data_IF_764584905396
#
_entry.id   IF_764584905396
#
_cell.length_a   1.000
_cell.length_b   1.000
_cell.length_c   1.000
_cell.angle_alpha   90.00
_cell.angle_beta   90.00
_cell.angle_gamma   90.00
#
_symmetry.space_group_name_H-M   'P 1'
#
loop_
_entity.id
_entity.type
_entity.pdbx_description
1 polymer ?
#
# COMPACT_ATOMS: atom_id res chain seq x y z
N UNK A 1 -13.33 7.19 -64.71
CA UNK A 1 -11.76 6.80 -63.96
C UNK A 1 -12.75 7.29 -62.42
N UNK A 2 -12.60 6.80 -61.66
CA UNK A 2 -13.15 7.59 -60.26
C UNK A 2 -11.45 6.78 -59.02
N UNK A 3 -11.03 7.94 -58.77
CA UNK A 3 -10.31 7.26 -57.82
C UNK A 3 -11.04 7.31 -56.49
N UNK A 4 -11.13 6.38 -55.67
CA UNK A 4 -11.40 6.21 -54.47
C UNK A 4 -9.81 6.54 -53.42
N UNK A 5 -10.24 8.02 -52.89
CA UNK A 5 -9.40 8.08 -51.78
C UNK A 5 -9.75 7.22 -50.40
N UNK A 6 -8.87 6.60 -50.15
CA UNK A 6 -9.20 5.65 -48.70
C UNK A 6 -8.04 6.36 -48.28
N UNK A 7 -8.62 7.70 -47.08
CA UNK A 7 -8.15 8.31 -45.95
C UNK A 7 -7.93 6.71 -45.21
N UNK A 8 -6.62 6.70 -44.98
CA UNK A 8 -5.86 6.44 -43.83
C UNK A 8 -6.05 7.19 -42.46
N UNK A 9 -7.34 6.60 -41.81
CA UNK A 9 -7.22 7.26 -40.17
C UNK A 9 -6.16 6.58 -39.26
N UNK A 10 -5.37 7.66 -39.20
CA UNK A 10 -4.17 6.89 -38.08
C UNK A 10 -4.54 7.14 -36.70
N UNK A 11 -5.32 5.90 -36.15
CA UNK A 11 -5.47 5.45 -35.01
C UNK A 11 -4.24 6.09 -33.81
N UNK A 12 -4.65 7.06 -32.96
CA UNK A 12 -3.67 7.77 -32.40
C UNK A 12 -3.70 6.51 -31.09
N UNK A 13 -2.71 5.90 -30.94
CA UNK A 13 -2.46 4.76 -29.99
C UNK A 13 -2.46 5.98 -28.55
N UNK A 14 -3.76 5.86 -28.20
CA UNK A 14 -3.33 6.30 -27.05
C UNK A 14 -2.65 5.87 -25.78
N UNK A 15 -1.90 6.78 -25.33
CA UNK A 15 -0.30 6.38 -24.26
C UNK A 15 -1.06 5.80 -23.10
N UNK A 16 -1.42 4.37 -22.99
CA UNK A 16 -1.73 3.66 -21.78
C UNK A 16 -0.22 3.99 -20.69
N UNK A 17 -0.64 4.92 -19.37
CA UNK A 17 0.33 4.60 -18.84
C UNK A 17 0.25 3.49 -18.01
N UNK A 18 1.26 2.67 -18.14
CA UNK A 18 1.44 1.47 -17.29
C UNK A 18 2.25 1.99 -16.01
N UNK A 19 1.61 0.74 -14.57
CA UNK A 19 2.82 1.43 -13.78
C UNK A 19 4.29 1.20 -13.65
N UNK A 20 5.52 1.89 -13.05
CA UNK A 20 6.18 1.11 -12.84
C UNK A 20 7.09 0.78 -11.56
N UNK A 21 7.59 -0.07 -11.23
CA UNK A 21 8.17 -0.58 -9.68
C UNK A 21 8.87 1.10 -9.68
N UNK A 22 8.29 1.68 -8.27
CA UNK A 22 9.00 2.99 -7.38
C UNK A 22 10.52 2.69 -7.04
N UNK A 23 11.18 3.48 -7.21
CA UNK A 23 12.53 3.31 -6.59
C UNK A 23 12.24 3.64 -5.48
N UNK A 24 13.48 2.78 -4.44
CA UNK A 24 13.09 3.20 -2.78
C UNK A 24 13.59 4.29 -2.29
N UNK A 25 14.57 5.07 -3.06
CA UNK A 25 15.29 6.06 -2.82
C UNK A 25 16.16 5.66 -1.32
N UNK A 26 16.39 4.28 -1.22
CA UNK A 26 17.26 4.02 -0.18
C UNK A 26 18.13 3.09 -0.74
N UNK A 27 19.28 2.63 0.27
CA UNK A 27 20.31 1.53 -0.29
C UNK A 27 19.46 -0.12 0.36
N UNK A 28 19.38 -0.96 -0.04
CA UNK A 28 18.80 -2.37 0.54
C UNK A 28 19.36 -2.55 1.68
N UNK A 29 20.09 -2.33 1.90
CA UNK A 29 21.14 -2.61 3.61
C UNK A 29 20.52 -1.08 4.79
N UNK A 30 19.85 -0.18 3.64
CA UNK A 30 19.79 1.34 5.04
C UNK A 30 19.26 0.35 6.08
N UNK A 31 18.30 -0.52 5.96
CA UNK A 31 17.34 -0.81 7.00
C UNK A 31 18.01 -1.74 8.34
N UNK A 32 19.13 -2.45 7.55
CA UNK A 32 19.86 -3.10 9.04
C UNK A 32 20.42 -2.48 10.71
N UNK A 33 20.32 -2.89 11.19
CA UNK A 33 20.03 -4.49 11.38
C UNK A 33 18.62 -5.00 11.60
N UNK A 34 17.65 -4.24 11.68
CA UNK A 34 16.39 -4.68 11.60
C UNK A 34 15.97 -5.06 10.70
N UNK A 35 15.91 -4.79 9.43
CA UNK A 35 15.39 -5.84 8.06
C UNK A 35 16.75 -5.94 7.17
N UNK A 36 17.28 -7.30 6.69
CA UNK A 36 17.77 -7.85 6.02
C UNK A 36 18.16 -6.93 4.30
N UNK A 37 19.26 -6.79 4.24
CA UNK A 37 19.28 -6.47 3.00
C UNK A 37 18.81 -7.52 1.55
N UNK A 38 19.38 -8.86 1.82
CA UNK A 38 18.36 -9.79 0.78
C UNK A 38 17.04 -10.05 0.88
N UNK A 39 16.54 -9.73 2.12
CA UNK A 39 14.81 -9.54 1.96
C UNK A 39 14.17 -8.46 1.34
N UNK A 40 14.98 -7.37 1.81
CA UNK A 40 14.69 -5.58 1.23
C UNK A 40 15.05 -5.81 -0.19
N UNK A 41 16.19 -6.82 -1.28
CA UNK A 41 16.57 -6.39 -2.63
C UNK A 41 15.33 -7.41 -3.25
N UNK A 42 15.07 -8.63 -2.60
CA UNK A 42 14.04 -9.75 -2.99
C UNK A 42 12.22 -9.76 -3.23
N UNK A 43 12.29 -8.74 -1.96
CA UNK A 43 10.65 -8.34 -1.65
C UNK A 43 10.51 -7.20 -2.46
N UNK A 44 11.45 -6.36 -3.33
CA UNK A 44 11.30 -4.69 -3.78
C UNK A 44 11.70 -5.65 -5.18
N UNK A 45 11.93 -5.86 -5.67
CA UNK A 45 12.55 -6.08 -6.81
C UNK A 45 12.57 -7.36 -7.72
N UNK A 46 11.85 -8.43 -7.10
CA UNK A 46 10.78 -9.36 -7.43
C UNK A 46 9.46 -9.44 -7.18
N UNK A 47 9.30 -9.48 -5.83
CA UNK A 47 7.74 -9.63 -5.46
C UNK A 47 6.81 -8.24 -5.88
N UNK A 48 7.44 -7.27 -5.57
CA UNK A 48 6.48 -6.07 -6.05
C UNK A 48 7.25 -5.63 -7.41
N UNK A 49 7.90 -5.90 -8.18
CA UNK A 49 8.31 -6.16 -9.59
C UNK A 49 6.83 -6.63 -10.18
N UNK A 50 6.89 -8.61 -9.79
CA UNK A 50 5.88 -8.80 -10.22
C UNK A 50 4.06 -8.16 -10.56
N UNK A 51 4.08 -7.52 -9.24
CA UNK A 51 2.60 -7.44 -8.72
C UNK A 51 2.85 -6.20 -10.20
N UNK A 52 3.47 -5.04 -10.53
CA UNK A 52 3.46 -4.36 -11.55
C UNK A 52 3.44 -5.04 -12.82
N UNK A 53 3.78 -5.85 -13.17
CA UNK A 53 3.82 -6.81 -14.63
C UNK A 53 2.28 -7.31 -14.43
N UNK A 54 1.86 -8.02 -13.73
CA UNK A 54 0.99 -8.34 -13.43
C UNK A 54 0.10 -7.74 -14.00
N UNK A 55 -0.11 -6.44 -13.12
CA UNK A 55 -1.07 -5.22 -13.24
C UNK A 55 -1.49 -4.75 -14.56
N UNK A 56 0.17 -4.24 -14.98
CA UNK A 56 0.10 -3.67 -16.90
C UNK A 56 -0.51 -4.80 -17.19
N UNK A 57 -0.18 -6.08 -17.20
CA UNK A 57 -1.00 -6.84 -18.55
C UNK A 57 -2.36 -7.31 -18.04
N UNK A 58 -3.19 -7.06 -17.00
CA UNK A 58 -4.46 -6.64 -17.04
C UNK A 58 -4.75 -5.43 -17.73
N UNK A 59 -4.34 -4.31 -17.60
CA UNK A 59 -4.85 -2.76 -17.81
C UNK A 59 -4.37 -2.93 -19.14
N UNK A 60 -3.72 -3.51 -20.12
CA UNK A 60 -3.91 -3.48 -21.08
C UNK A 60 -5.38 -4.09 -21.53
N UNK A 61 -5.78 -4.71 -21.13
CA UNK A 61 -7.16 -4.96 -21.87
C UNK A 61 -7.92 -4.44 -21.56
N UNK A 62 -8.01 -3.17 -20.95
CA UNK A 62 -8.92 -2.36 -20.36
C UNK A 62 -9.16 -1.20 -21.11
N UNK A 63 -10.24 -0.50 -21.06
CA UNK A 63 -10.59 1.05 -21.47
C UNK A 63 -9.32 1.85 -20.65
N UNK A 64 -8.56 3.12 -21.80
CA UNK A 64 -7.61 4.12 -20.86
C UNK A 64 -7.86 4.30 -19.85
N UNK A 65 -9.21 4.68 -19.43
CA UNK A 65 -9.77 5.10 -18.27
C UNK A 65 -9.37 4.68 -17.23
N UNK A 66 -9.31 3.40 -16.90
CA UNK A 66 -8.47 3.00 -16.05
C UNK A 66 -7.15 2.68 -15.76
N UNK A 67 -6.29 2.74 -16.81
CA UNK A 67 -5.21 3.12 -17.33
C UNK A 67 -4.22 4.45 -16.45
N UNK A 68 -5.21 5.47 -16.25
CA UNK A 68 -4.63 6.67 -16.27
C UNK A 68 -4.76 6.50 -14.73
N UNK A 69 -5.54 6.10 -13.84
CA UNK A 69 -6.11 5.74 -12.37
C UNK A 69 -4.33 5.42 -11.98
N UNK A 70 -3.60 6.01 -10.79
CA UNK A 70 -2.72 5.18 -9.69
C UNK A 70 -3.37 3.94 -9.41
N UNK A 71 -2.69 3.20 -8.81
CA UNK A 71 -3.30 1.94 -8.41
C UNK A 71 -4.13 2.56 -7.15
N UNK A 72 -3.56 3.12 -6.23
CA UNK A 72 -5.11 3.27 -4.91
C UNK A 72 -6.11 3.94 -5.85
N UNK A 73 -6.26 4.85 -6.67
CA UNK A 73 -7.74 4.58 -7.33
C UNK A 73 -8.15 3.88 -8.15
N UNK A 74 -7.48 2.73 -8.49
CA UNK A 74 -8.08 1.72 -9.46
C UNK A 74 -8.52 0.52 -8.25
N UNK A 75 -7.68 0.74 -7.03
CA UNK A 75 -8.61 -0.44 -5.93
C UNK A 75 -9.91 0.06 -5.34
N UNK A 76 -9.91 1.33 -5.20
CA UNK A 76 -11.08 2.02 -4.73
C UNK A 76 -12.12 1.99 -5.68
N UNK A 77 -12.09 1.39 -7.02
CA UNK A 77 -13.28 1.51 -7.74
C UNK A 77 -13.15 0.01 -8.60
N UNK A 78 -12.91 -0.96 -7.99
CA UNK A 78 -12.72 -2.22 -8.44
C UNK A 78 -14.67 -2.88 -8.77
N UNK A 79 -15.71 -2.51 -7.94
CA UNK A 79 -17.40 -2.26 -8.45
C UNK A 79 -17.22 -1.86 -9.88
N UNK A 80 -16.31 -0.95 -10.53
CA UNK A 80 -16.68 -0.42 -11.95
C UNK A 80 -15.65 -1.37 -13.45
N UNK A 81 -15.03 -2.42 -12.52
CA UNK A 81 -13.96 -3.14 -13.37
C UNK A 81 -15.17 -4.09 -13.79
N UNK A 82 -14.93 -5.16 -15.16
CA UNK A 82 -15.04 -6.21 -15.47
C UNK A 82 -14.83 -7.16 -14.47
N UNK A 83 -16.15 -7.73 -14.42
CA UNK A 83 -15.66 -9.05 -13.54
C UNK A 83 -15.00 -9.94 -13.23
N UNK A 84 -14.59 -10.11 -14.51
CA UNK A 84 -13.57 -11.16 -14.48
C UNK A 84 -12.28 -10.81 -15.22
N UNK A 85 -11.90 -9.75 -14.65
CA UNK A 85 -10.42 -8.91 -14.19
C UNK A 85 -10.66 -8.60 -12.99
N UNK A 86 -11.66 -8.27 -12.27
CA UNK A 86 -11.69 -7.71 -10.90
C UNK A 86 -10.58 -8.49 -10.01
N UNK A 87 -10.27 -9.68 -9.58
CA UNK A 87 -9.82 -10.87 -8.81
C UNK A 87 -7.65 -10.68 -9.00
N UNK A 88 -7.76 -10.56 -10.18
CA UNK A 88 -6.44 -10.20 -10.68
C UNK A 88 -5.72 -8.84 -10.44
N UNK A 89 -7.08 -7.41 -10.90
CA UNK A 89 -6.73 -6.09 -10.10
C UNK A 89 -6.53 -6.02 -8.89
N UNK A 90 -7.23 -6.79 -7.57
CA UNK A 90 -7.61 -6.56 -6.59
C UNK A 90 -6.39 -7.31 -6.06
N UNK A 91 -5.70 -8.63 -6.76
CA UNK A 91 -4.39 -8.69 -5.93
C UNK A 91 -3.20 -8.33 -6.44
N UNK A 92 -3.12 -7.91 -7.26
CA UNK A 92 -1.96 -7.08 -8.39
C UNK A 92 -1.33 -5.65 -8.53
N UNK A 93 -2.48 -5.35 -8.66
CA UNK A 93 -2.71 -3.33 -8.63
C UNK A 93 -2.84 -2.92 -6.62
N UNK A 94 -3.56 -3.98 -6.05
CA UNK A 94 -3.68 -4.05 -4.30
C UNK A 94 -2.22 -4.26 -4.15
N UNK A 95 -1.38 -5.27 -4.97
CA UNK A 95 -0.03 -5.50 -4.63
C UNK A 95 0.59 -3.98 -4.85
N UNK A 96 0.67 -3.38 -5.43
CA UNK A 96 1.63 -2.77 -6.36
C UNK A 96 1.32 -1.33 -5.30
N UNK A 97 -0.32 -1.35 -4.81
CA UNK A 97 -0.33 -0.03 -4.22
C UNK A 97 0.07 -0.41 -2.71
N UNK A 98 0.00 -1.53 -2.01
CA UNK A 98 0.19 -1.77 -1.01
C UNK A 98 2.01 -1.45 -0.67
N UNK A 99 2.85 -2.08 -1.58
CA UNK A 99 3.95 -2.26 -1.78
C UNK A 99 4.69 -1.07 -1.55
N UNK A 100 3.84 0.16 -2.63
CA UNK A 100 4.38 1.35 -3.13
C UNK A 100 4.53 2.50 -1.54
N UNK A 101 3.30 1.86 -0.70
CA UNK A 101 2.93 2.40 0.53
C UNK A 101 4.29 2.08 1.70
N UNK A 102 4.20 0.57 1.42
CA UNK A 102 5.23 0.25 2.60
C UNK A 102 6.90 0.66 2.25
N UNK A 103 7.22 0.99 1.19
CA UNK A 103 8.73 1.32 0.91
C UNK A 103 8.45 3.23 1.81
N UNK A 104 7.62 3.63 1.38
CA UNK A 104 8.06 4.94 1.70
C UNK A 104 7.72 5.16 3.34
N UNK A 105 6.65 4.31 3.36
CA UNK A 105 6.95 4.03 5.26
C UNK A 105 7.97 3.49 6.17
N UNK A 106 8.85 3.46 5.28
CA UNK A 106 10.48 2.73 5.81
C UNK A 106 11.41 3.62 5.90
N UNK A 107 11.79 4.04 6.81
CA UNK A 107 13.23 5.10 6.99
C UNK A 107 13.82 4.64 8.80
N UNK A 108 15.45 4.69 9.01
CA UNK A 108 15.54 4.65 10.61
C UNK A 108 15.75 6.51 10.84
N UNK A 109 15.70 6.15 12.35
CA UNK A 109 16.25 7.66 12.96
C UNK A 109 15.15 8.39 13.26
N UNK A 110 13.62 8.35 12.81
CA UNK A 110 12.79 9.41 12.85
C UNK A 110 11.81 8.63 14.04
N UNK A 111 11.00 9.69 14.44
CA UNK A 111 10.16 9.42 16.27
C UNK A 111 9.20 9.91 15.54
N UNK A 112 8.29 9.68 16.37
CA UNK A 112 7.13 9.74 16.47
C UNK A 112 6.80 11.19 16.94
N UNK A 113 5.34 12.07 16.56
CA UNK A 113 5.59 13.60 17.51
C UNK A 113 4.41 14.31 16.71
N UNK A 114 4.24 15.09 17.00
CA UNK A 114 3.38 16.46 16.95
C UNK A 114 1.84 16.01 16.62
N UNK A 115 0.66 16.14 15.67
CA UNK A 115 -0.50 16.07 15.56
C UNK A 115 -0.72 14.39 15.24
N UNK A 116 -0.46 13.93 14.86
CA UNK A 116 0.05 12.28 14.63
C UNK A 116 -0.29 11.85 15.74
N UNK A 117 1.09 12.07 16.77
CA UNK A 117 1.12 11.43 18.10
C UNK A 117 0.13 11.90 18.86
N UNK A 118 -0.61 13.53 19.01
CA UNK A 118 -1.40 13.56 19.90
C UNK A 118 -3.14 12.81 19.13
N UNK A 119 -3.35 12.58 17.96
CA UNK A 119 -3.91 12.43 17.45
C UNK A 119 -4.09 10.50 17.57
N UNK A 120 -2.73 9.74 18.31
CA UNK A 120 -2.26 8.28 18.43
C UNK A 120 -3.37 8.09 19.92
N UNK A 121 -2.57 9.22 20.33
CA UNK A 121 -2.82 8.76 22.11
C UNK A 121 -4.35 9.26 22.01
N UNK A 122 -5.15 10.35 21.96
CA UNK A 122 -6.71 10.54 21.81
C UNK A 122 -7.61 9.45 21.50
N UNK A 123 -6.81 8.33 20.26
CA UNK A 123 -7.85 7.52 19.71
C UNK A 123 -7.35 6.31 20.15
N UNK A 124 -6.34 5.79 20.82
CA UNK A 124 -6.00 4.49 21.43
C UNK A 124 -5.79 4.57 23.17
N UNK A 125 -5.69 5.99 23.35
CA UNK A 125 -5.51 6.41 24.69
C UNK A 125 -3.55 6.41 25.57
N UNK A 126 -2.81 5.47 24.51
CA UNK A 126 -1.52 5.66 24.40
C UNK A 126 -0.81 5.47 23.48
N UNK A 127 0.49 5.77 23.11
CA UNK A 127 1.81 5.51 22.15
C UNK A 127 1.45 3.68 22.18
N UNK A 128 1.58 2.93 23.96
CA UNK A 128 1.73 1.87 24.23
C UNK A 128 0.45 1.07 23.74
N UNK A 129 0.02 1.53 23.84
CA UNK A 129 -2.01 1.23 23.45
C UNK A 129 -1.75 0.72 21.87
N UNK A 130 -1.67 1.81 21.57
CA UNK A 130 -2.01 1.91 19.70
C UNK A 130 -0.79 1.03 19.25
N UNK A 131 0.84 0.75 19.73
CA UNK A 131 1.72 -0.60 19.35
C UNK A 131 1.17 -1.55 19.63
N UNK A 132 0.35 -1.83 21.18
CA UNK A 132 0.25 -3.21 21.42
C UNK A 132 -1.11 -4.05 20.19
N UNK A 133 -1.41 -2.75 19.82
CA UNK A 133 -3.21 -3.24 19.13
C UNK A 133 -2.57 -3.85 17.66
N UNK A 134 -1.92 -2.48 17.38
CA UNK A 134 -1.17 -3.18 16.06
C UNK A 134 -0.48 -4.13 15.77
N UNK A 135 0.77 -4.46 17.05
CA UNK A 135 1.16 -6.31 16.99
C UNK A 135 0.50 -7.30 17.18
N UNK A 136 -0.99 -7.01 18.06
CA UNK A 136 -1.98 -7.57 18.19
C UNK A 136 -2.81 -7.97 16.22
N UNK A 137 -2.63 -6.94 16.09
CA UNK A 137 -3.02 -7.09 14.48
C UNK A 137 -2.35 -7.84 13.39
N UNK A 138 -1.14 -7.32 13.63
CA UNK A 138 -0.23 -8.00 12.81
C UNK A 138 0.02 -9.93 12.98
N UNK A 139 -0.16 -9.78 14.32
CA UNK A 139 0.61 -11.35 14.82
C UNK A 139 -0.71 -11.97 14.79
N UNK A 140 -1.91 -11.89 14.43
CA UNK A 140 -3.18 -12.38 14.86
C UNK A 140 -3.85 -12.67 13.05
N UNK A 141 -3.29 -11.85 12.24
CA UNK A 141 -3.62 -12.13 10.56
C UNK A 141 -3.05 -13.39 10.68
N UNK A 142 -3.88 -14.44 10.52
CA UNK A 142 -3.89 -15.68 10.04
C UNK A 142 -3.50 -16.23 8.47
N UNK A 143 -2.50 -16.57 8.01
CA UNK A 143 -1.83 -16.36 6.72
C UNK A 143 -0.70 -15.33 6.36
N UNK A 144 -1.41 -15.11 5.06
CA UNK A 144 -0.40 -13.81 4.43
C UNK A 144 -1.39 -12.67 4.65
N UNK A 145 -0.93 -11.75 4.75
CA UNK A 145 -1.66 -10.13 4.15
C UNK A 145 -1.20 -9.09 5.32
N UNK A 146 -1.68 -8.09 6.02
CA UNK A 146 -1.56 -6.49 6.29
C UNK A 146 -1.78 -6.33 7.17
N UNK A 147 -1.05 -5.52 8.52
CA UNK A 147 -2.02 -4.81 9.11
C UNK A 147 -1.79 -3.20 9.04
N UNK A 148 -2.50 -2.59 9.55
CA UNK A 148 -2.64 -1.08 9.02
C UNK A 148 -3.32 -0.24 9.87
N UNK A 149 -2.64 0.80 9.93
CA UNK A 149 -3.38 2.06 10.82
C UNK A 149 -3.94 3.11 9.91
N UNK A 150 -4.89 3.19 9.90
CA UNK A 150 -5.70 3.78 9.32
C UNK A 150 -6.52 5.11 9.73
N UNK A 151 -6.79 5.96 8.51
CA UNK A 151 -7.93 7.35 9.12
C UNK A 151 -9.22 7.08 8.05
N UNK A 152 -10.47 7.23 9.53
CA UNK A 152 -11.83 7.22 8.58
C UNK A 152 -12.38 8.07 9.51
N UNK A 153 -12.90 9.03 8.60
CA UNK A 153 -13.48 10.60 9.06
C UNK A 153 -13.09 10.82 10.20
N UNK A 154 -11.54 11.54 10.50
CA UNK A 154 -10.95 12.13 11.29
C UNK A 154 -10.59 10.86 12.58
N UNK A 155 -10.62 9.36 12.55
CA UNK A 155 -10.47 8.91 13.71
C UNK A 155 -9.16 7.79 13.28
N UNK A 156 -8.57 7.94 14.11
CA UNK A 156 -7.58 6.51 13.92
C UNK A 156 -8.33 5.35 13.91
N UNK A 157 -7.92 3.74 13.58
CA UNK A 157 -8.13 2.70 14.11
C UNK A 157 -7.16 1.82 13.60
N UNK A 158 -7.11 0.73 13.88
CA UNK A 158 -6.05 -0.56 13.59
C UNK A 158 -7.03 -1.53 12.87
N UNK A 159 -6.50 -1.90 11.74
CA UNK A 159 -7.28 -3.09 11.00
C UNK A 159 -6.48 -3.90 10.38
N UNK A 160 -6.95 -5.20 9.91
CA UNK A 160 -5.73 -5.67 8.82
C UNK A 160 -6.78 -6.51 7.62
N UNK A 161 -6.03 -7.14 6.91
CA UNK A 161 -6.54 -7.12 5.14
C UNK A 161 -5.65 -8.65 5.20
N UNK A 162 -6.35 -9.62 4.43
CA UNK A 162 -5.73 -10.76 4.00
C UNK A 162 -4.78 -10.32 2.39
N UNK A 163 -4.20 -10.80 2.55
CA UNK A 163 -3.36 -11.29 1.05
C UNK A 163 -2.82 -9.90 0.37
N UNK A 164 -3.34 -9.06 -0.43
CA UNK A 164 -3.05 -8.33 -1.00
C UNK A 164 -4.30 -7.11 -0.73
N UNK A 165 -5.48 -7.38 -0.10
CA UNK A 165 -6.19 -6.56 -0.21
C UNK A 165 -6.13 -5.21 0.85
N UNK A 166 -6.64 -4.25 0.36
CA UNK A 166 -6.44 -3.06 0.95
C UNK A 166 -7.14 -2.19 0.92
N UNK A 167 -7.53 -1.73 2.89
CA UNK A 167 -8.21 -0.81 3.40
C UNK A 167 -8.94 0.14 2.14
N UNK A 168 -8.59 0.72 1.38
CA UNK A 168 -8.89 0.89 0.18
C UNK A 168 -9.78 0.55 -0.56
N UNK A 169 -10.08 -1.15 -0.78
CA UNK A 169 -11.03 -1.81 -1.46
C UNK A 169 -12.53 -1.49 -1.03
N UNK A 170 -12.44 -1.08 0.43
CA UNK A 170 -13.63 -0.97 1.01
C UNK A 170 -14.13 -2.15 2.36
N UNK A 171 -15.65 -2.00 2.51
CA UNK A 171 -15.28 -3.16 3.84
C UNK A 171 -15.76 -4.33 3.18
N UNK A 172 -16.48 -4.04 2.19
CA UNK A 172 -17.60 -4.82 1.48
C UNK A 172 -16.28 -6.84 1.08
N UNK A 173 -14.96 -6.11 0.31
CA UNK A 173 -14.36 -6.41 -0.49
C UNK A 173 -13.29 -6.89 0.65
N UNK A 174 -12.26 -5.52 0.80
CA UNK A 174 -11.33 -6.07 2.30
C UNK A 174 -11.80 -6.37 4.05
N UNK A 175 -12.68 -6.68 3.89
CA UNK A 175 -13.49 -6.40 5.17
C UNK A 175 -13.55 -5.36 6.28
N UNK A 176 -12.65 -4.19 5.52
CA UNK A 176 -12.75 -2.94 6.69
C UNK A 176 -12.69 -1.76 5.73
N UNK A 177 -12.31 -0.54 6.17
CA UNK A 177 -12.39 0.42 4.96
C UNK A 177 -11.39 1.81 5.86
N UNK A 178 -10.75 3.00 5.15
CA UNK A 178 -10.54 3.80 5.66
C UNK A 178 -9.03 4.21 5.06
N UNK A 179 -8.64 5.23 5.10
CA UNK A 179 -7.52 5.50 4.20
C UNK A 179 -6.19 4.99 5.20
N UNK A 180 -5.12 4.33 4.54
CA UNK A 180 -4.23 3.83 4.77
C UNK A 180 -2.98 4.38 5.35
N UNK A 181 -2.51 5.11 6.18
CA UNK A 181 -1.45 5.57 6.89
C UNK A 181 -0.26 4.96 6.85
N UNK A 182 -0.12 3.88 7.46
CA UNK A 182 0.78 3.02 7.78
C UNK A 182 0.22 1.28 7.51
N UNK A 183 0.84 0.18 7.10
CA UNK A 183 1.10 -0.59 6.82
C UNK A 183 2.42 -1.75 7.08
N UNK A 184 1.98 -2.74 7.53
CA UNK A 184 3.23 -3.40 7.59
C UNK A 184 2.40 -5.28 6.67
N UNK A 185 3.29 -5.65 6.04
CA UNK A 185 3.57 -6.65 5.29
C UNK A 185 4.16 -8.00 6.26
N UNK A 186 2.52 -8.86 6.32
CA UNK A 186 2.92 -9.54 7.04
C UNK A 186 3.12 -11.21 6.47
N UNK A 187 3.05 -11.42 4.86
CA UNK A 187 3.18 -12.45 4.53
C UNK A 187 5.09 -13.32 4.33
N UNK A 188 4.99 -14.46 4.55
CA UNK A 188 6.22 -14.96 5.12
C UNK A 188 7.36 -14.39 4.48
N UNK A 189 7.17 -14.31 2.73
CA UNK A 189 8.38 -13.09 1.76
C UNK A 189 9.11 -11.89 2.65
N UNK A 190 8.38 -11.32 3.35
CA UNK A 190 8.70 -10.24 4.49
C UNK A 190 9.61 -10.09 5.32
N UNK A 191 9.82 -11.39 6.02
CA UNK A 191 10.64 -11.77 6.94
C UNK A 191 11.14 -12.82 6.81
N UNK A 192 10.60 -13.84 6.17
CA UNK A 192 11.06 -15.22 6.82
C UNK A 192 12.67 -15.94 6.76
N UNK A 193 13.42 -14.80 5.70
CA UNK A 193 14.59 -15.34 5.09
C UNK A 193 15.44 -14.46 7.04
N UNK A 194 15.14 -13.54 7.56
CA UNK A 194 15.59 -13.01 8.83
C UNK A 194 15.23 -13.40 9.96
N UNK A 195 13.65 -13.78 10.28
CA UNK A 195 13.03 -13.92 11.35
C UNK A 195 12.10 -15.94 11.44
N UNK A 196 12.21 -16.54 10.48
CA UNK A 196 11.45 -17.94 9.87
C UNK A 196 10.16 -17.57 10.56
N UNK A 197 9.83 -18.60 11.31
CA UNK A 197 8.55 -18.51 11.49
C UNK A 197 8.90 -17.43 12.79
N UNK A 198 9.57 -16.73 13.84
CA UNK A 198 9.84 -15.46 14.42
C UNK A 198 8.81 -14.63 14.06
N UNK A 199 7.29 -14.35 13.22
CA UNK A 199 7.11 -13.18 13.08
C UNK A 199 6.81 -12.28 14.25
N UNK A 200 6.54 -12.32 15.57
CA UNK A 200 6.77 -11.30 16.81
C UNK A 200 7.62 -10.86 16.75
N UNK A 201 8.83 -11.21 16.75
CA UNK A 201 10.54 -10.41 16.35
C UNK A 201 10.33 -9.74 14.95
N UNK A 202 10.08 -9.80 14.14
CA UNK A 202 9.66 -9.19 12.84
C UNK A 202 9.14 -7.85 13.17
N UNK A 203 7.99 -8.23 13.68
CA UNK A 203 6.76 -6.93 14.17
C UNK A 203 7.35 -5.94 14.89
N UNK A 204 8.53 -6.54 16.39
CA UNK A 204 8.83 -5.85 17.23
C UNK A 204 10.12 -4.99 16.43
N UNK A 205 10.64 -5.47 15.82
CA UNK A 205 11.62 -4.61 14.68
C UNK A 205 11.77 -3.80 13.56
N UNK A 206 9.98 -3.65 13.33
CA UNK A 206 8.85 -2.76 12.26
C UNK A 206 9.68 -1.43 13.07
N UNK A 207 9.25 -1.21 14.21
CA UNK A 207 8.83 0.10 15.04
C UNK A 207 10.22 1.21 15.08
N UNK A 208 11.67 0.01 14.99
CA UNK A 208 12.77 0.92 14.61
C UNK A 208 12.96 1.48 13.57
N UNK A 209 12.05 0.75 12.44
CA UNK A 209 12.32 1.51 10.88
C UNK A 209 11.43 2.16 10.36
N UNK A 210 9.91 2.47 11.03
CA UNK A 210 8.98 3.50 10.78
C UNK A 210 9.52 5.00 10.23
N UNK A 211 8.81 5.30 9.30
CA UNK A 211 9.28 6.12 8.57
C UNK A 211 8.39 7.49 9.08
N UNK A 212 8.23 8.14 10.47
CA UNK A 212 7.40 8.73 11.52
C UNK A 212 6.75 9.86 10.40
N UNK A 213 8.04 10.80 9.85
CA UNK A 213 7.51 11.81 9.03
C UNK A 213 6.54 11.77 7.93
N UNK A 214 6.98 10.61 7.61
CA UNK A 214 6.10 10.41 5.95
C UNK A 214 4.53 10.15 6.33
N UNK A 215 4.67 9.50 7.82
CA UNK A 215 3.12 8.89 8.21
C UNK A 215 2.58 9.86 8.86
N UNK A 216 3.31 11.29 9.58
CA UNK A 216 2.88 12.22 9.89
C UNK A 216 2.58 13.20 8.51
N UNK A 217 2.69 13.58 7.28
CA UNK A 217 2.57 13.78 5.79
C UNK A 217 1.56 13.53 5.90
N UNK A 218 1.14 11.96 5.52
CA UNK A 218 -0.25 11.67 5.21
C UNK A 218 -1.30 11.75 5.78
N UNK A 219 -0.97 12.10 6.88
CA UNK A 219 -2.35 12.39 8.33
C UNK A 219 -2.76 13.69 8.14
N UNK A 220 -1.43 14.12 7.84
CA UNK A 220 -1.90 15.76 7.80
C UNK A 220 -2.41 16.09 6.73
N UNK A 221 -2.17 15.99 5.06
CA UNK A 221 -2.77 15.59 4.20
C UNK A 221 -3.87 15.17 3.80
N UNK A 222 -4.12 14.05 4.57
CA UNK A 222 -5.54 13.05 4.47
C UNK A 222 -6.78 14.35 5.86
N UNK A 223 -6.34 15.03 6.76
CA UNK A 223 -7.33 15.93 7.19
C UNK A 223 -7.52 16.92 6.46
N UNK A 224 -6.47 17.82 5.81
CA UNK A 224 -6.84 18.79 5.18
C UNK A 224 -7.92 18.30 3.61
N UNK A 225 -7.59 17.43 3.31
CA UNK A 225 -8.69 16.62 2.22
C UNK A 225 -10.34 16.13 2.49
N UNK A 226 -10.23 15.95 3.97
CA UNK A 226 -11.56 16.20 4.88
C UNK A 226 -12.26 16.96 5.28
N UNK A 227 -11.93 18.28 5.19
CA UNK A 227 -12.10 19.89 5.60
C UNK A 227 -12.59 20.07 7.08
N UNK A 228 -11.30 18.85 7.47
CA UNK A 228 -10.73 19.21 9.20
C UNK A 228 -9.71 19.80 9.46
N UNK A 229 -8.99 20.30 8.59
CA UNK A 229 -7.78 21.26 8.92
C UNK A 229 -8.67 22.67 9.63
N UNK A 230 -8.60 22.80 10.91
CA UNK A 230 -8.88 24.03 12.21
C UNK A 230 -9.82 24.48 11.57
N UNK A 231 -11.03 24.41 13.15
CA UNK A 231 -11.60 25.39 13.19
C UNK A 231 -11.29 25.44 14.56
#
# INVERSE_FOLDING_TARGET
VLSKNITLTSFKKEHIMSYTLPELGYAYDALEPHFDAQTMEIHHSKHHQAYVNNANAVLETLPAEFSEMCAGQLISQLDKIPVEKRTALRNNAGGHANHSLFWKSLKKGTTLQGDLKAAIERDFGSVENFKAEFEKAAATRFGSGWAWLVINQGKLSIVSTANQDSPLMGKEIAGCEGFPLLGLDVWEHAYYLKFQNRRPDYIKEFWNVVNWDFVADRFAKKLADCGCAAK
#
